data_IF_296534593869
#
_entry.id   IF_296534593869
#
_cell.length_a   1.000
_cell.length_b   1.000
_cell.length_c   1.000
_cell.angle_alpha   90.00
_cell.angle_beta   90.00
_cell.angle_gamma   90.00
#
_symmetry.space_group_name_H-M   'P 1'
#
loop_
_entity.id
_entity.type
_entity.pdbx_description
1 polymer ?
#
# COMPACT_ATOMS: atom_id res chain seq x y z
N UNK A 1 5.05 26.90 -27.46
CA UNK A 1 5.73 26.87 -25.81
C UNK A 1 6.85 27.78 -25.74
N UNK A 2 6.45 28.99 -25.21
CA UNK A 2 7.93 29.77 -24.49
C UNK A 2 9.31 28.70 -23.95
N UNK A 3 10.37 29.01 -24.50
CA UNK A 3 11.49 28.20 -23.76
C UNK A 3 12.09 28.13 -22.90
N UNK A 4 11.64 29.08 -22.16
CA UNK A 4 11.57 29.16 -20.99
C UNK A 4 10.82 27.87 -20.10
N UNK A 5 9.20 27.87 -20.80
CA UNK A 5 8.49 27.24 -19.85
C UNK A 5 8.83 25.54 -20.21
N UNK A 6 9.91 25.47 -21.62
CA UNK A 6 10.18 24.39 -21.93
C UNK A 6 11.67 23.64 -20.82
N UNK A 7 12.60 24.66 -20.61
CA UNK A 7 13.34 24.29 -19.53
C UNK A 7 13.20 24.45 -18.45
N UNK A 8 12.08 25.28 -17.86
CA UNK A 8 11.59 24.95 -16.71
C UNK A 8 10.88 23.57 -16.13
N UNK A 9 10.21 22.96 -17.43
CA UNK A 9 9.48 21.47 -17.48
C UNK A 9 10.84 20.16 -16.96
N UNK A 10 11.82 20.18 -18.18
CA UNK A 10 12.91 19.86 -18.42
C UNK A 10 13.64 19.68 -16.62
N UNK A 11 13.65 20.89 -16.39
CA UNK A 11 14.33 21.00 -14.89
C UNK A 11 13.36 20.00 -13.67
N UNK A 12 11.89 20.39 -13.98
CA UNK A 12 11.25 19.85 -12.75
C UNK A 12 11.01 18.19 -13.39
N UNK A 13 11.04 17.68 -14.52
CA UNK A 13 11.05 16.27 -14.85
C UNK A 13 12.76 15.71 -14.25
N UNK A 14 13.97 16.11 -14.86
CA UNK A 14 15.05 15.40 -13.73
C UNK A 14 15.12 15.20 -12.45
N UNK A 15 14.18 17.21 -11.52
CA UNK A 15 14.15 16.59 -10.30
C UNK A 15 13.25 15.58 -9.86
N UNK A 16 12.21 15.30 -10.62
CA UNK A 16 11.30 13.81 -10.16
C UNK A 16 12.21 12.90 -10.39
N UNK A 17 12.44 12.69 -11.79
CA UNK A 17 13.81 11.61 -11.59
C UNK A 17 15.05 11.36 -10.63
N UNK A 18 15.31 12.12 -9.98
CA UNK A 18 16.21 11.70 -8.69
C UNK A 18 15.71 11.50 -7.47
N UNK A 19 14.11 12.04 -7.25
CA UNK A 19 13.59 11.84 -6.07
C UNK A 19 13.39 10.32 -6.13
N UNK A 20 12.65 10.16 -7.28
CA UNK A 20 12.47 8.56 -7.27
C UNK A 20 13.22 7.62 -7.47
N UNK A 21 14.82 7.96 -7.79
CA UNK A 21 16.22 7.07 -7.56
C UNK A 21 16.19 6.94 -6.02
N UNK A 22 16.85 8.31 -5.45
CA UNK A 22 16.69 8.42 -3.60
C UNK A 22 15.64 7.36 -3.05
N UNK A 23 14.19 8.01 -3.59
CA UNK A 23 13.14 6.57 -3.19
C UNK A 23 13.13 5.29 -3.23
N UNK A 24 13.82 4.59 -4.13
CA UNK A 24 14.31 3.46 -4.83
C UNK A 24 15.71 3.04 -4.28
N UNK A 25 16.32 3.52 -4.27
CA UNK A 25 17.95 3.05 -4.52
C UNK A 25 18.71 3.92 -3.52
N UNK A 26 18.27 4.79 -2.49
CA UNK A 26 19.10 5.89 -1.64
C UNK A 26 18.72 5.15 -0.15
N UNK A 27 19.18 5.61 0.56
CA UNK A 27 19.86 4.99 1.94
C UNK A 27 18.68 5.78 2.77
N UNK A 28 18.53 4.09 3.28
CA UNK A 28 16.88 3.85 4.24
C UNK A 28 15.75 3.47 3.25
N UNK A 29 15.85 3.60 1.91
CA UNK A 29 14.65 2.84 0.87
C UNK A 29 14.48 1.47 1.05
N UNK A 30 15.49 0.66 1.49
CA UNK A 30 15.20 -0.65 2.01
C UNK A 30 14.66 -0.96 3.01
N UNK A 31 14.94 -0.06 4.17
CA UNK A 31 13.87 0.00 5.35
C UNK A 31 12.69 0.51 5.22
N UNK A 32 12.15 1.49 4.42
CA UNK A 32 10.94 2.03 3.88
C UNK A 32 9.81 1.01 3.25
N UNK A 33 10.37 0.41 2.12
CA UNK A 33 9.84 -0.63 0.87
C UNK A 33 9.85 -2.07 2.05
N UNK A 34 10.40 -2.03 2.94
CA UNK A 34 10.30 -3.40 4.04
C UNK A 34 9.09 -2.82 5.05
N UNK A 35 9.01 -1.57 5.72
CA UNK A 35 7.88 -1.05 6.77
C UNK A 35 6.69 -1.20 5.82
N UNK A 36 6.17 -0.50 4.29
CA UNK A 36 5.55 -0.79 3.79
C UNK A 36 4.52 -1.84 3.29
N UNK A 37 5.55 -2.51 3.00
CA UNK A 37 5.28 -4.42 2.70
C UNK A 37 4.40 -4.77 4.21
N UNK A 38 5.40 -4.43 5.68
CA UNK A 38 4.42 -5.04 6.39
C UNK A 38 3.51 -3.85 7.13
N UNK A 39 3.38 -2.95 7.08
CA UNK A 39 2.18 -2.16 6.92
C UNK A 39 1.16 -2.83 5.98
N UNK A 40 1.27 -3.09 4.75
CA UNK A 40 0.38 -3.41 3.62
C UNK A 40 -0.35 -4.95 4.24
N UNK A 41 0.94 -5.86 4.32
CA UNK A 41 0.40 -7.19 4.86
C UNK A 41 -0.45 -7.31 6.31
N UNK A 42 -0.14 -6.56 7.20
CA UNK A 42 -0.74 -6.30 8.24
C UNK A 42 -2.77 -5.82 8.01
N UNK A 43 -2.44 -4.94 7.40
CA UNK A 43 -3.61 -4.58 6.86
C UNK A 43 -4.38 -5.25 6.10
N UNK A 44 -4.07 -6.25 5.83
CA UNK A 44 -4.84 -7.29 4.51
C UNK A 44 -4.85 -8.52 5.68
N UNK A 45 -4.35 -8.96 6.53
CA UNK A 45 -4.26 -9.97 7.20
C UNK A 45 -5.46 -9.50 8.41
N UNK A 46 -5.59 -8.43 9.00
CA UNK A 46 -6.85 -7.67 9.78
C UNK A 46 -8.04 -7.56 8.92
N UNK A 47 -7.76 -7.18 7.43
CA UNK A 47 -9.31 -7.35 6.82
C UNK A 47 -9.92 -8.61 7.00
N UNK A 48 -8.84 -9.79 5.86
CA UNK A 48 -9.15 -11.23 6.09
C UNK A 48 -9.28 -11.80 7.26
N UNK A 49 -8.46 -11.90 8.22
CA UNK A 49 -8.67 -12.77 9.18
C UNK A 49 -10.28 -12.22 9.69
N UNK A 50 -10.36 -10.84 10.06
CA UNK A 50 -11.38 -10.03 10.56
C UNK A 50 -12.99 -10.64 9.47
N UNK A 51 -13.18 -10.43 8.22
CA UNK A 51 -14.31 -10.83 7.30
C UNK A 51 -14.51 -12.35 7.75
N UNK A 52 -13.77 -13.13 7.87
CA UNK A 52 -13.23 -14.42 8.43
C UNK A 52 -13.77 -14.89 9.36
N UNK A 53 -13.38 -14.31 10.47
CA UNK A 53 -14.36 -14.84 11.83
C UNK A 53 -15.30 -14.10 11.86
N UNK A 54 -15.93 -13.43 11.32
CA UNK A 54 -17.17 -12.26 10.98
C UNK A 54 -18.56 -13.74 10.03
N UNK A 55 -17.79 -14.10 8.77
CA UNK A 55 -18.54 -15.16 8.61
C UNK A 55 -18.82 -16.36 9.45
N UNK A 56 -17.38 -16.93 10.01
CA UNK A 56 -17.71 -17.60 10.39
C UNK A 56 -18.60 -18.04 11.64
N UNK A 57 -18.71 -16.67 12.33
CA UNK A 57 -19.33 -17.02 13.65
C UNK A 57 -20.94 -16.71 12.89
N UNK A 58 -21.06 -15.53 11.64
CA UNK A 58 -22.33 -16.04 11.06
C UNK A 58 -23.13 -17.29 11.33
N UNK A 59 -22.11 -17.96 9.90
CA UNK A 59 -22.62 -19.48 9.66
C UNK A 59 -22.70 -20.14 10.80
N UNK A 60 -21.50 -20.10 11.93
CA UNK A 60 -22.29 -21.29 13.19
C UNK A 60 -23.06 -20.64 13.70
N UNK A 61 -23.70 -19.36 14.09
CA UNK A 61 -24.66 -19.06 14.50
C UNK A 61 -25.88 -19.59 13.39
N UNK A 62 -26.09 -19.37 12.38
CA UNK A 62 -27.24 -20.04 11.74
C UNK A 62 -27.09 -21.65 11.41
N UNK A 63 -26.14 -22.26 11.64
CA UNK A 63 -26.18 -22.95 12.00
C UNK A 63 -27.15 -24.14 13.44
N UNK A 64 -26.51 -23.41 14.13
CA UNK A 64 -27.03 -23.48 15.49
C UNK A 64 -28.29 -23.70 15.60
N UNK A 65 -28.87 -22.59 15.24
CA UNK A 65 -30.43 -22.32 15.47
C UNK A 65 -31.71 -23.21 14.17
N UNK A 66 -30.51 -23.73 13.59
CA UNK A 66 -31.46 -24.28 12.31
C UNK A 66 -31.40 -26.00 12.79
N UNK A 67 -31.22 -26.24 13.71
CA UNK A 67 -30.82 -27.54 14.47
C UNK A 67 -31.61 -27.86 15.48
N UNK A 68 -32.27 -26.53 15.89
CA UNK A 68 -33.47 -26.36 17.09
C UNK A 68 -34.68 -26.11 16.66
#
# INVERSE_FOLDING_TARGET
MDLKNKTRKELETKIEDLERLINKKGIGSGYLSRAERLQRDLNLAVILGGSAALLGAAAWTIYKFRDE
#
